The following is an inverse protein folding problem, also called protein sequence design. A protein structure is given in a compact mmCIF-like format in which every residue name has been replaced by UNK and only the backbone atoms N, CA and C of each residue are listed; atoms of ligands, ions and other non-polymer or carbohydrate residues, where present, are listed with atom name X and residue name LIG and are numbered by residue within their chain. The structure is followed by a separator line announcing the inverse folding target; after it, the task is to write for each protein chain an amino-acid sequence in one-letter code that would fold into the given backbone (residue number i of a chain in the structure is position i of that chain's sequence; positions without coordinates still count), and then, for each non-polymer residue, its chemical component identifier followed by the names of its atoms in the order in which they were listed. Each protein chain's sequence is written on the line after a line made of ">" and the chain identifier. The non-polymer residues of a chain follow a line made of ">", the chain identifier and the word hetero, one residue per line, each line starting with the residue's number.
data_IF_817213158831
#
_entry.id   IF_817213158831
#
_cell.length_a   1.000
_cell.length_b   1.000
_cell.length_c   1.000
_cell.angle_alpha   90.00
_cell.angle_beta   90.00
_cell.angle_gamma   90.00
#
_symmetry.space_group_name_H-M   'P 1'
#
loop_
_entity.id
_entity.type
_entity.pdbx_description
1 polymer ?
#
# COMPACT_ATOMS: atom_id res chain seq x y z
N UNK A 1 -23.63 -30.22 -20.68
CA UNK A 1 -25.29 -29.54 -18.97
C UNK A 1 -25.09 -28.27 -19.32
N UNK A 2 -26.82 -28.59 -19.57
CA UNK A 2 -27.43 -26.83 -19.55
C UNK A 2 -27.86 -26.41 -18.69
N UNK A 3 -26.86 -26.45 -17.44
CA UNK A 3 -27.73 -26.22 -15.97
C UNK A 3 -26.67 -25.16 -15.53
N UNK A 4 -27.46 -24.13 -14.97
CA UNK A 4 -26.80 -22.59 -14.67
C UNK A 4 -26.43 -22.85 -13.29
N UNK A 5 -26.72 -24.07 -12.53
CA UNK A 5 -25.90 -24.19 -10.73
C UNK A 5 -24.82 -24.26 -10.92
N UNK A 6 -24.24 -23.60 -9.96
CA UNK A 6 -22.41 -23.81 -9.64
C UNK A 6 -22.50 -25.33 -9.34
N UNK A 7 -21.63 -25.94 -9.98
CA UNK A 7 -21.02 -27.27 -9.66
C UNK A 7 -19.53 -27.43 -9.42
N UNK A 8 -19.17 -28.28 -8.33
CA UNK A 8 -17.58 -28.80 -7.98
C UNK A 8 -17.35 -29.62 -9.16
N UNK A 9 -16.43 -29.99 -9.41
CA UNK A 9 -15.82 -29.97 -10.57
C UNK A 9 -13.86 -29.68 -10.95
N UNK A 10 -13.66 -30.60 -12.08
CA UNK A 10 -12.36 -29.50 -12.56
C UNK A 10 -12.65 -28.54 -13.62
N UNK A 11 -11.48 -27.91 -13.80
CA UNK A 11 -11.79 -26.85 -14.82
C UNK A 11 -10.67 -27.43 -15.81
N UNK A 12 -10.46 -26.37 -17.07
CA UNK A 12 -9.73 -26.72 -18.20
C UNK A 12 -8.68 -26.91 -17.74
N UNK A 13 -7.82 -27.73 -17.93
CA UNK A 13 -6.27 -27.74 -17.44
C UNK A 13 -5.42 -26.72 -18.37
N UNK A 14 -4.56 -26.17 -17.79
CA UNK A 14 -3.70 -25.95 -18.42
C UNK A 14 -2.36 -26.36 -18.75
N UNK A 15 -1.56 -25.73 -19.82
CA UNK A 15 -0.32 -26.37 -19.89
C UNK A 15 1.04 -25.08 -20.88
N UNK A 16 1.99 -24.89 -20.24
CA UNK A 16 2.73 -24.10 -20.97
C UNK A 16 4.12 -24.30 -20.64
N UNK A 17 5.53 -23.69 -21.30
CA UNK A 17 6.91 -23.97 -21.36
C UNK A 17 7.54 -22.57 -20.77
N UNK A 18 8.56 -22.75 -20.25
CA UNK A 18 9.34 -21.84 -19.46
C UNK A 18 10.67 -22.20 -19.52
N UNK A 19 11.26 -21.18 -19.42
CA UNK A 19 13.12 -21.26 -19.44
C UNK A 19 13.10 -21.95 -17.80
N UNK A 20 12.15 -21.15 -16.45
CA UNK A 20 12.49 -21.64 -15.22
C UNK A 20 11.87 -22.87 -14.83
N UNK A 21 10.72 -22.78 -14.70
CA UNK A 21 9.68 -23.89 -14.93
C UNK A 21 10.11 -25.49 -15.63
N UNK A 22 10.22 -25.52 -16.65
CA UNK A 22 10.49 -26.35 -17.71
C UNK A 22 8.79 -26.67 -18.51
N UNK A 23 8.51 -27.80 -18.75
CA UNK A 23 7.30 -28.19 -19.00
C UNK A 23 5.97 -27.89 -17.93
N UNK A 24 5.06 -26.96 -17.86
CA UNK A 24 4.01 -27.19 -16.96
C UNK A 24 2.67 -27.35 -16.99
N UNK A 25 2.28 -28.27 -16.51
CA UNK A 25 0.82 -29.01 -16.28
C UNK A 25 -0.18 -28.62 -14.77
N UNK A 26 -1.19 -27.88 -15.23
CA UNK A 26 -2.11 -27.27 -13.90
C UNK A 26 -3.45 -28.07 -14.15
N UNK A 27 -3.97 -28.32 -13.49
CA UNK A 27 -5.07 -29.01 -13.11
C UNK A 27 -6.16 -28.75 -12.63
N UNK A 28 -6.62 -27.42 -12.32
CA UNK A 28 -7.45 -26.90 -11.02
C UNK A 28 -9.09 -27.86 -10.77
N UNK A 29 -8.97 -27.44 -9.74
CA UNK A 29 -10.32 -28.29 -9.32
C UNK A 29 -11.30 -27.01 -8.52
N UNK A 30 -12.29 -27.10 -8.69
CA UNK A 30 -13.43 -26.16 -8.09
C UNK A 30 -14.68 -26.73 -7.52
N UNK A 31 -14.39 -26.21 -5.84
CA UNK A 31 -15.17 -26.63 -5.10
C UNK A 31 -16.17 -25.60 -4.91
N UNK A 32 -17.63 -25.97 -5.12
CA UNK A 32 -18.65 -25.51 -4.99
C UNK A 32 -19.05 -25.30 -3.14
N UNK A 33 -18.57 -24.85 -2.52
CA UNK A 33 -19.08 -25.33 -0.86
C UNK A 33 -20.22 -24.92 -0.37
N UNK A 34 -20.87 -23.35 -0.60
CA UNK A 34 -21.82 -22.76 -0.06
C UNK A 34 -22.18 -21.37 -1.69
N UNK A 35 -23.49 -21.17 -1.84
CA UNK A 35 -23.58 -19.87 -2.27
C UNK A 35 -22.80 -18.73 -1.94
N UNK A 36 -21.82 -18.53 -1.06
CA UNK A 36 -21.46 -17.16 -0.50
C UNK A 36 -20.20 -17.93 -0.16
N UNK A 37 -19.37 -19.01 -0.18
CA UNK A 37 -18.43 -19.40 -0.22
C UNK A 37 -17.46 -20.65 -1.01
N UNK A 38 -16.85 -20.19 -1.97
CA UNK A 38 -16.19 -21.24 -2.69
C UNK A 38 -14.45 -21.71 -2.54
N UNK A 39 -13.81 -22.57 -3.14
CA UNK A 39 -12.46 -22.60 -2.98
C UNK A 39 -11.99 -23.30 -4.52
N UNK A 40 -10.59 -22.94 -4.86
CA UNK A 40 -9.95 -24.03 -6.03
C UNK A 40 -8.67 -23.90 -5.46
N UNK A 41 -8.44 -25.55 -5.85
CA UNK A 41 -7.11 -25.97 -5.55
C UNK A 41 -6.34 -25.67 -6.86
N UNK A 42 -5.04 -25.53 -7.16
CA UNK A 42 -4.14 -25.67 -8.69
C UNK A 42 -3.15 -26.23 -8.22
N UNK A 43 -3.73 -28.01 -8.49
CA UNK A 43 -1.87 -28.79 -8.40
C UNK A 43 -1.30 -28.37 -9.67
N UNK A 44 -0.10 -28.05 -9.63
CA UNK A 44 1.58 -28.00 -10.61
C UNK A 44 2.15 -28.76 -10.97
N UNK A 45 2.37 -29.24 -11.79
CA UNK A 45 3.56 -29.98 -11.84
C UNK A 45 4.86 -29.54 -13.00
N UNK A 46 5.68 -29.21 -12.28
CA UNK A 46 6.84 -28.25 -12.88
C UNK A 46 7.95 -29.27 -13.68
N UNK A 47 8.46 -29.60 -14.68
CA UNK A 47 9.46 -30.60 -14.91
C UNK A 47 10.67 -30.36 -14.38
N UNK A 48 10.85 -29.08 -14.32
CA UNK A 48 11.98 -28.42 -13.94
C UNK A 48 12.16 -28.34 -12.30
N UNK A 49 10.88 -27.94 -11.14
CA UNK A 49 10.85 -27.32 -10.19
C UNK A 49 9.93 -28.63 -9.21
N UNK A 50 9.07 -29.37 -9.99
CA UNK A 50 8.47 -30.54 -8.94
C UNK A 50 6.95 -30.36 -8.85
N UNK A 51 6.44 -30.33 -7.83
CA UNK A 51 5.07 -30.61 -7.35
C UNK A 51 4.59 -29.22 -6.89
N UNK A 52 4.01 -28.14 -7.18
CA UNK A 52 3.36 -26.98 -5.82
C UNK A 52 2.25 -27.61 -6.39
N UNK A 53 1.41 -27.51 -5.10
CA UNK A 53 -0.14 -27.08 -4.79
C UNK A 53 -0.12 -25.44 -4.24
N UNK A 54 -1.44 -24.78 -5.23
CA UNK A 54 -1.89 -23.63 -4.61
C UNK A 54 -3.10 -23.68 -4.82
N UNK A 55 -3.95 -22.67 -3.85
CA UNK A 55 -4.81 -22.79 -3.76
C UNK A 55 -5.66 -21.37 -2.97
N UNK A 56 -6.95 -21.10 -3.19
CA UNK A 56 -7.57 -20.04 -2.70
C UNK A 56 -9.19 -20.20 -1.79
N UNK A 57 -9.72 -19.70 -1.19
CA UNK A 57 -10.76 -20.17 -0.44
C UNK A 57 -11.30 -18.33 -0.74
N UNK A 58 -12.69 -18.28 -1.30
CA UNK A 58 -13.24 -16.84 -0.95
C UNK A 58 -14.34 -17.00 -0.31
N UNK A 59 -14.83 -16.22 0.29
CA UNK A 59 -16.21 -15.75 1.09
C UNK A 59 -16.53 -14.34 1.14
N UNK A 60 -18.20 -14.31 0.96
CA UNK A 60 -18.93 -13.21 0.90
C UNK A 60 -19.91 -13.55 2.03
N UNK A 61 -20.26 -12.74 3.07
CA UNK A 61 -21.11 -12.12 4.06
C UNK A 61 -21.80 -11.29 3.74
N UNK A 62 -22.56 -11.54 4.45
CA UNK A 62 -23.35 -9.68 4.60
C UNK A 62 -22.55 -8.60 5.20
N UNK A 63 -21.83 -8.41 5.82
CA UNK A 63 -21.02 -7.81 6.28
C UNK A 63 -19.35 -8.23 6.20
N UNK A 64 -18.76 -9.14 5.34
CA UNK A 64 -17.58 -8.92 5.06
C UNK A 64 -17.45 -9.97 3.55
N UNK A 65 -16.40 -9.28 3.36
CA UNK A 65 -15.48 -10.52 1.80
C UNK A 65 -14.50 -10.53 1.65
N UNK A 66 -13.93 -11.64 1.41
CA UNK A 66 -12.41 -11.75 1.44
C UNK A 66 -11.98 -12.87 0.36
N UNK A 67 -10.97 -13.16 0.65
CA UNK A 67 -10.22 -14.27 -0.02
C UNK A 67 -8.99 -14.89 0.88
N UNK A 68 -8.75 -15.89 1.14
CA UNK A 68 -7.82 -16.12 1.87
C UNK A 68 -6.83 -17.60 0.63
N UNK A 69 -5.73 -17.27 0.22
CA UNK A 69 -5.03 -18.11 -0.60
C UNK A 69 -3.34 -18.56 -0.20
N UNK A 70 -3.27 -19.82 -0.65
CA UNK A 70 -1.64 -20.01 -0.21
C UNK A 70 -0.88 -20.57 -1.29
N UNK A 71 0.63 -20.84 -1.66
CA UNK A 71 0.96 -21.89 -2.73
C UNK A 71 1.82 -22.49 -1.78
N UNK A 72 2.50 -23.43 -1.73
CA UNK A 72 3.65 -24.51 -0.81
C UNK A 72 4.19 -25.56 -2.18
N UNK A 73 5.49 -25.54 -2.74
CA UNK A 73 6.41 -26.47 -3.40
C UNK A 73 7.41 -26.84 -2.17
N UNK A 74 7.76 -28.29 -2.14
CA UNK A 74 8.13 -28.83 -1.54
C UNK A 74 9.95 -28.87 -1.88
N UNK A 75 10.63 -28.95 -1.78
CA UNK A 75 12.18 -29.11 -2.27
C UNK A 75 12.64 -28.57 -3.42
N UNK A 76 12.02 -27.63 -4.13
CA UNK A 76 12.38 -27.03 -5.51
C UNK A 76 13.73 -27.48 -5.86
N UNK A 77 13.71 -28.35 -6.95
CA UNK A 77 14.58 -29.01 -7.85
C UNK A 77 15.37 -28.20 -8.09
N UNK A 78 15.37 -26.66 -8.69
CA UNK A 78 16.59 -25.73 -9.38
C UNK A 78 17.39 -26.04 -8.71
N UNK A 79 18.30 -25.92 -10.19
CA UNK A 79 19.69 -25.68 -9.90
C UNK A 79 20.70 -24.78 -9.41
N UNK A 80 20.07 -23.58 -8.94
CA UNK A 80 20.25 -22.33 -8.78
C UNK A 80 21.26 -22.25 -7.24
N UNK A 81 21.07 -23.30 -6.97
CA UNK A 81 22.17 -23.58 -5.18
C UNK A 81 22.54 -22.66 -5.02
N UNK A 82 23.19 -21.28 -5.73
CA UNK A 82 24.74 -20.72 -5.48
C UNK A 82 23.62 -19.53 -4.98
N UNK A 83 22.42 -19.10 -5.16
CA UNK A 83 21.92 -17.81 -5.11
C UNK A 83 22.00 -17.68 -3.48
N UNK A 84 22.07 -16.75 -3.10
CA UNK A 84 22.08 -15.54 -1.43
C UNK A 84 20.29 -16.09 -0.87
N UNK A 85 19.91 -16.44 0.02
CA UNK A 85 18.03 -16.06 0.45
C UNK A 85 17.22 -16.74 -0.58
N UNK A 86 18.00 -17.39 -1.09
CA UNK A 86 17.10 -18.72 -2.01
C UNK A 86 16.77 -20.05 -0.81
N UNK A 87 15.13 -20.18 -1.23
CA UNK A 87 14.59 -21.54 -0.38
C UNK A 87 14.11 -22.06 -1.02
N UNK A 88 14.50 -23.59 -1.18
CA UNK A 88 14.01 -25.12 -1.41
C UNK A 88 13.01 -25.10 -1.54
N UNK A 89 11.94 -24.81 0.37
CA UNK A 89 11.01 -24.73 0.38
C UNK A 89 10.18 -23.42 0.25
N UNK A 90 9.51 -23.43 -0.94
CA UNK A 90 9.03 -22.37 -1.53
C UNK A 90 7.08 -22.38 -0.99
N UNK A 91 7.09 -21.00 -0.54
CA UNK A 91 5.60 -20.89 0.22
C UNK A 91 5.35 -19.29 0.03
N UNK A 92 3.87 -19.10 -0.47
CA UNK A 92 2.96 -18.00 -0.54
C UNK A 92 1.57 -17.83 0.39
N UNK A 93 2.07 -16.90 0.75
CA UNK A 93 0.76 -17.22 1.79
C UNK A 93 -0.40 -15.72 1.52
N UNK A 94 -1.62 -15.76 1.18
CA UNK A 94 -2.43 -14.32 1.25
C UNK A 94 -3.77 -14.24 1.76
N UNK A 95 -3.73 -13.14 2.24
CA UNK A 95 -5.23 -12.75 2.89
C UNK A 95 -5.54 -11.58 2.52
N UNK A 96 -6.44 -11.49 1.85
CA UNK A 96 -7.77 -10.13 1.39
C UNK A 96 -8.70 -9.73 1.98
N UNK A 97 -8.87 -9.24 2.95
CA UNK A 97 -9.89 -8.81 3.41
C UNK A 97 -10.96 -8.14 3.92
N UNK A 98 -11.98 -7.79 3.55
CA UNK A 98 -13.03 -6.49 3.87
C UNK A 98 -13.90 -6.56 4.70
N UNK A 99 -14.00 -6.26 6.07
CA UNK A 99 -15.48 -6.18 6.83
C UNK A 99 -15.94 -5.56 7.82
N UNK A 100 -17.28 -5.16 8.23
CA UNK A 100 -17.94 -4.33 8.60
C UNK A 100 -18.49 -3.07 7.36
N UNK A 101 -18.78 -3.82 6.51
CA UNK A 101 -19.44 -3.11 5.37
C UNK A 101 -20.94 -2.26 5.65
N UNK A 102 -21.60 -3.09 6.36
CA UNK A 102 -22.77 -2.61 7.13
C UNK A 102 -22.63 -1.89 8.36
N UNK A 103 -21.25 -1.73 9.07
CA UNK A 103 -21.34 -1.17 10.27
C UNK A 103 -20.45 0.18 10.15
N UNK A 104 -20.08 0.51 11.44
CA UNK A 104 -19.55 1.97 11.09
C UNK A 104 -17.63 1.50 12.18
N UNK A 105 -17.56 0.46 12.30
CA UNK A 105 -16.57 -0.50 12.30
C UNK A 105 -15.87 -0.99 11.19
N UNK A 106 -14.52 -0.84 10.28
CA UNK A 106 -14.08 -1.61 9.00
C UNK A 106 -13.37 -2.06 9.29
N UNK A 107 -12.93 -2.99 8.86
CA UNK A 107 -11.38 -4.01 9.14
C UNK A 107 -11.57 -4.13 7.81
N UNK A 108 -9.92 -4.20 7.46
CA UNK A 108 -8.97 -4.45 6.23
C UNK A 108 -7.88 -5.45 6.28
N UNK A 109 -7.47 -6.35 6.02
CA UNK A 109 -6.41 -6.95 5.84
C UNK A 109 -5.94 -7.07 3.83
N UNK A 110 -4.96 -6.89 3.96
CA UNK A 110 -4.11 -7.01 2.35
C UNK A 110 -2.39 -7.46 2.84
N UNK A 111 -2.85 -8.48 2.96
CA UNK A 111 -1.42 -9.43 3.39
C UNK A 111 -0.89 -10.61 2.60
N UNK A 112 0.12 -10.70 2.54
CA UNK A 112 1.35 -11.54 1.72
C UNK A 112 2.53 -11.84 1.60
N UNK A 113 2.69 -13.07 1.74
CA UNK A 113 4.29 -13.27 2.61
C UNK A 113 4.83 -14.39 1.61
N UNK A 114 5.85 -14.08 1.52
CA UNK A 114 6.93 -15.36 0.70
C UNK A 114 7.47 -16.14 1.53
N UNK A 115 8.22 -16.93 0.51
CA UNK A 115 9.44 -17.51 1.58
C UNK A 115 10.42 -16.95 1.17
N UNK A 116 11.10 -16.31 0.12
CA UNK A 116 12.22 -15.69 -0.81
C UNK A 116 11.74 -14.42 -1.79
N UNK A 117 12.92 -13.84 -1.71
CA UNK A 117 12.35 -13.10 -3.03
C UNK A 117 12.90 -12.90 -3.96
N UNK A 118 12.57 -14.21 -4.40
CA UNK A 118 12.67 -14.94 -6.14
C UNK A 118 11.43 -15.50 -6.70
N UNK A 119 10.62 -15.77 -5.40
CA UNK A 119 9.10 -16.05 -5.53
C UNK A 119 8.83 -15.83 -6.84
N UNK A 120 8.05 -14.89 -7.07
CA UNK A 120 7.40 -14.36 -8.38
C UNK A 120 8.61 -14.15 -9.12
N UNK A 121 9.28 -14.19 -9.38
CA UNK A 121 10.40 -13.94 -11.04
C UNK A 121 10.44 -15.82 -11.14
N UNK A 122 10.78 -16.74 -10.13
CA UNK A 122 10.46 -18.56 -10.65
C UNK A 122 8.90 -18.92 -10.62
N UNK A 123 7.87 -18.74 -9.89
CA UNK A 123 7.16 -19.09 -9.92
C UNK A 123 5.63 -17.92 -10.15
N UNK A 124 4.56 -18.73 -10.79
CA UNK A 124 3.97 -17.99 -11.28
C UNK A 124 2.33 -18.26 -10.23
N UNK A 125 1.69 -17.69 -9.76
CA UNK A 125 0.70 -17.69 -9.17
C UNK A 125 -0.45 -17.74 -10.39
N UNK A 126 -1.76 -18.66 -9.50
CA UNK A 126 -3.01 -18.14 -10.57
C UNK A 126 -4.04 -17.75 -9.43
N UNK A 127 -3.68 -17.08 -8.13
CA UNK A 127 -4.56 -15.97 -7.49
C UNK A 127 -4.60 -14.78 -8.09
N UNK A 128 -5.58 -13.97 -8.15
CA UNK A 128 -5.83 -12.83 -8.81
C UNK A 128 -5.51 -11.70 -7.69
N UNK A 129 -4.65 -10.61 -8.09
CA UNK A 129 -3.97 -9.26 -7.97
C UNK A 129 -2.59 -9.50 -6.46
N UNK A 130 -2.29 -11.35 -6.90
CA UNK A 130 -1.12 -11.46 -5.67
C UNK A 130 0.13 -11.00 -6.09
N UNK A 131 0.31 -10.81 -7.48
CA UNK A 131 2.08 -11.00 -8.01
C UNK A 131 2.33 -9.35 -7.95
N UNK A 132 3.36 -9.43 -6.96
CA UNK A 132 4.18 -8.14 -6.96
C UNK A 132 5.59 -8.17 -7.64
N UNK A 133 6.47 -7.21 -8.22
CA UNK A 133 7.79 -7.68 -8.62
C UNK A 133 9.04 -6.84 -7.81
N UNK A 134 8.32 -6.01 -6.62
CA UNK A 134 9.50 -5.16 -6.11
C UNK A 134 9.28 -5.40 -4.63
N UNK A 135 7.64 -5.57 -3.78
CA UNK A 135 7.59 -6.01 -2.90
C UNK A 135 6.08 -6.36 -2.57
N UNK A 136 6.03 -7.06 -1.62
CA UNK A 136 4.68 -7.38 -0.82
C UNK A 136 3.46 -7.23 0.16
N UNK A 137 2.67 -6.23 0.32
CA UNK A 137 2.37 -5.68 1.17
C UNK A 137 1.74 -6.76 2.43
N UNK A 138 2.06 -6.16 3.59
CA UNK A 138 1.62 -6.55 4.66
C UNK A 138 0.69 -5.88 5.40
N UNK A 139 -1.02 -5.51 5.42
CA UNK A 139 -1.13 -4.23 6.08
C UNK A 139 -2.38 -5.14 6.84
N UNK A 140 -2.68 -4.54 8.33
CA UNK A 140 -3.64 -4.96 8.50
C UNK A 140 -4.46 -3.49 9.08
N UNK A 141 -5.51 -3.22 8.90
CA UNK A 141 -6.24 -1.76 9.50
C UNK A 141 -7.75 -2.18 10.02
N UNK A 142 -7.93 -0.84 11.06
CA UNK A 142 -9.12 -0.76 11.76
C UNK A 142 -10.20 0.57 11.44
N UNK A 143 -10.97 0.72 11.25
CA UNK A 143 -11.46 2.03 10.97
C UNK A 143 -13.21 2.65 11.68
N UNK A 144 -12.79 3.48 12.58
CA UNK A 144 -14.46 3.86 12.53
C UNK A 144 -15.00 4.92 12.43
N UNK A 145 -15.93 5.08 11.71
CA UNK A 145 -16.84 5.85 11.14
C UNK A 145 -18.07 6.82 11.86
N UNK A 146 -17.41 7.48 12.38
CA UNK A 146 -19.09 8.60 13.80
C UNK A 146 -19.33 9.32 12.48
N UNK A 147 -20.54 9.97 12.64
CA UNK A 147 -21.25 11.15 11.66
C UNK A 147 -20.06 12.57 11.31
N UNK A 148 -19.52 12.71 12.46
CA UNK A 148 -19.20 13.97 12.03
C UNK A 148 -17.02 13.45 12.07
N UNK A 149 -17.19 12.51 12.31
CA UNK A 149 -15.34 12.11 12.47
C UNK A 149 -14.73 10.99 11.96
N UNK A 150 -13.84 10.51 11.15
CA UNK A 150 -13.44 9.08 10.94
C UNK A 150 -11.92 8.78 11.49
N UNK A 151 -11.78 7.61 12.20
CA UNK A 151 -10.65 7.61 13.08
C UNK A 151 -10.45 6.19 12.39
N UNK A 152 -8.70 5.76 12.10
CA UNK A 152 -8.15 4.19 11.40
C UNK A 152 -6.27 4.45 11.96
N UNK A 153 -6.42 3.11 12.62
CA UNK A 153 -5.16 2.50 12.87
C UNK A 153 -4.97 1.83 11.86
N UNK A 154 -3.53 1.66 11.23
CA UNK A 154 -3.37 0.97 10.52
C UNK A 154 -1.79 0.28 10.90
N UNK A 155 -1.76 -0.77 10.69
CA UNK A 155 -0.17 -1.19 10.60
C UNK A 155 -0.03 -2.03 9.32
N UNK A 156 1.22 -1.80 9.14
CA UNK A 156 1.45 -2.02 7.53
C UNK A 156 3.69 -1.88 6.92
N UNK A 157 3.59 -3.21 7.00
CA UNK A 157 5.18 -3.59 6.63
C UNK A 157 4.91 -4.13 5.25
N UNK A 158 6.44 -4.44 4.81
CA UNK A 158 6.33 -4.83 3.15
C UNK A 158 7.77 -5.93 3.36
N UNK A 159 7.43 -7.19 2.71
CA UNK A 159 8.74 -7.65 2.05
C UNK A 159 9.51 -8.19 1.23
N UNK A 160 10.24 -7.31 0.64
CA UNK A 160 10.94 -7.53 -0.32
C UNK A 160 10.54 -8.57 -1.46
N UNK A 161 10.24 -8.58 -2.62
CA UNK A 161 10.27 -9.34 -3.55
C UNK A 161 10.69 -9.54 -4.71
N UNK A 162 12.17 -8.83 -4.60
CA UNK A 162 13.10 -8.45 -5.62
C UNK A 162 14.24 -8.37 -4.73
N UNK A 163 16.02 -8.51 -4.84
CA UNK A 163 16.76 -8.25 -4.14
C UNK A 163 17.20 -6.54 -4.46
N UNK A 164 16.47 -5.95 -5.91
CA UNK A 164 17.26 -5.32 -6.21
C UNK A 164 16.30 -3.89 -6.50
N UNK A 165 15.89 -4.15 -4.80
CA UNK A 165 15.19 -2.73 -4.51
C UNK A 165 15.16 -2.47 -2.97
N UNK A 166 15.00 -1.12 -2.44
CA UNK A 166 15.52 -0.52 -1.41
C UNK A 166 14.76 -1.16 -0.41
N UNK A 167 14.65 -1.53 0.98
CA UNK A 167 13.33 -1.70 1.84
C UNK A 167 12.62 -0.78 2.10
N UNK A 168 11.18 -0.58 1.63
CA UNK A 168 10.56 0.39 2.15
C UNK A 168 10.73 0.43 3.28
N UNK A 169 10.16 1.82 4.16
CA UNK A 169 9.50 2.00 5.73
C UNK A 169 8.47 1.35 5.59
N UNK A 170 8.39 0.65 6.94
CA UNK A 170 7.05 -0.09 7.66
C UNK A 170 6.07 1.37 8.26
N UNK A 171 5.19 1.39 8.62
CA UNK A 171 4.41 2.00 9.57
C UNK A 171 3.91 1.11 10.27
N UNK A 172 4.04 1.58 11.97
CA UNK A 172 4.20 0.79 13.08
C UNK A 172 4.26 1.47 14.30
N UNK A 173 2.51 2.06 14.92
CA UNK A 173 1.86 2.01 13.95
C UNK A 173 1.11 3.01 13.32
N UNK A 174 0.40 3.54 12.50
CA UNK A 174 -0.27 4.96 12.00
C UNK A 174 -1.78 4.90 12.44
N UNK A 175 -1.80 5.95 12.54
CA UNK A 175 -3.27 6.60 13.95
C UNK A 175 -3.65 7.73 12.74
N UNK A 176 -4.92 7.68 12.48
CA UNK A 176 -5.00 8.69 11.90
C UNK A 176 -6.51 8.99 12.12
N UNK A 177 -6.86 10.42 12.87
CA UNK A 177 -8.24 11.30 13.12
C UNK A 177 -8.31 12.45 12.44
N UNK A 178 -9.56 12.63 11.54
CA UNK A 178 -10.07 13.42 10.83
C UNK A 178 -11.65 13.62 10.86
N UNK A 179 -11.83 15.05 10.63
CA UNK A 179 -13.28 15.06 10.97
C UNK A 179 -13.74 16.38 10.69
N UNK A 180 -14.94 16.59 11.44
CA UNK A 180 -14.99 18.50 11.08
C UNK A 180 -16.30 18.56 12.60
N UNK A 181 -16.31 19.85 13.04
CA UNK A 181 -17.21 19.59 14.01
C UNK A 181 -18.55 19.65 13.67
N UNK A 182 -19.67 19.05 14.15
CA UNK A 182 -20.96 18.49 14.00
C UNK A 182 -22.03 19.89 14.36
N UNK A 183 -21.35 21.17 14.55
CA UNK A 183 -21.84 22.69 14.94
C UNK A 183 -21.31 23.75 13.68
N UNK A 184 -21.93 24.66 13.98
CA UNK A 184 -21.47 25.83 13.23
C UNK A 184 -21.63 26.86 13.64
N UNK A 185 -20.76 27.69 14.77
CA UNK A 185 -20.77 28.40 15.43
C UNK A 185 -20.86 30.04 14.60
N UNK A 186 -21.36 30.89 14.65
CA UNK A 186 -21.25 31.93 14.09
C UNK A 186 -21.58 31.78 12.45
N UNK A 187 -21.52 30.50 11.85
CA UNK A 187 -21.10 30.24 10.59
C UNK A 187 -20.23 29.27 10.17
N UNK A 188 -19.12 29.04 11.02
CA UNK A 188 -17.93 28.88 10.96
C UNK A 188 -18.14 27.19 10.63
N UNK A 189 -17.09 27.11 9.68
CA UNK A 189 -16.79 24.98 10.06
C UNK A 189 -15.91 24.84 10.54
N UNK A 190 -15.58 23.96 10.91
CA UNK A 190 -14.35 24.03 11.99
C UNK A 190 -13.87 22.28 11.34
N UNK A 191 -12.68 22.01 10.66
CA UNK A 191 -12.14 20.85 10.40
C UNK A 191 -11.02 20.40 10.68
N UNK A 192 -10.80 19.43 11.02
CA UNK A 192 -9.63 18.64 11.87
C UNK A 192 -8.56 17.64 10.50
N UNK A 193 -7.13 17.46 10.68
CA UNK A 193 -6.86 16.17 9.98
C UNK A 193 -5.27 15.99 10.76
N UNK A 194 -5.35 14.74 11.75
CA UNK A 194 -4.55 14.44 12.70
C UNK A 194 -3.74 12.87 11.86
N UNK A 195 -2.30 12.95 12.35
CA UNK A 195 -1.80 11.42 11.66
C UNK A 195 -0.79 11.32 12.66
N UNK A 196 -0.73 10.14 13.42
CA UNK A 196 0.73 9.93 14.34
C UNK A 196 0.84 8.93 13.66
N UNK A 197 2.16 8.57 13.43
CA UNK A 197 2.87 7.38 12.50
C UNK A 197 4.41 6.85 12.91
N UNK A 198 4.46 5.79 13.10
CA UNK A 198 6.54 5.56 13.20
C UNK A 198 6.77 4.67 12.09
N UNK A 199 7.56 5.34 11.45
CA UNK A 199 8.37 4.82 11.00
C UNK A 199 9.40 3.84 11.20
N UNK A 200 9.53 2.44 10.53
CA UNK A 200 11.08 2.28 10.60
C UNK A 200 11.21 1.20 9.21
N UNK A 201 12.57 1.03 9.40
CA UNK A 201 13.01 0.22 8.65
C UNK A 201 13.91 -0.95 8.66
N UNK A 202 13.93 -1.75 8.22
CA UNK A 202 15.14 -2.82 8.62
C UNK A 202 15.93 -2.93 7.57
N UNK A 203 17.27 -2.15 7.51
CA UNK A 203 17.73 -2.44 6.42
C UNK A 203 19.10 -3.43 6.30
N UNK A 204 18.68 -4.39 5.20
CA UNK A 204 19.47 -5.77 5.04
C UNK A 204 20.87 -5.46 4.01
N UNK A 205 21.98 -5.23 4.34
CA UNK A 205 23.33 -4.79 4.20
C UNK A 205 24.39 -6.15 3.39
N UNK A 206 25.15 -5.99 2.64
CA UNK A 206 26.22 -6.81 2.92
C UNK A 206 26.13 -7.53 1.01
N UNK A 207 26.53 -8.39 0.66
CA UNK A 207 26.33 -8.82 -0.47
C UNK A 207 25.52 -9.76 -0.69
N UNK A 208 24.92 -10.62 -2.09
CA UNK A 208 24.32 -11.11 -2.56
C UNK A 208 24.35 -12.14 -3.93
N UNK A 209 24.65 -13.28 -3.52
CA UNK A 209 25.28 -14.29 -4.85
C UNK A 209 23.94 -13.88 -5.72
N UNK A 210 24.16 -13.87 -6.73
CA UNK A 210 22.83 -13.89 -8.31
C UNK A 210 23.10 -15.42 -8.87
N UNK A 211 22.63 -15.31 -9.94
CA UNK A 211 21.70 -16.50 -10.79
C UNK A 211 22.85 -16.92 -11.13
N UNK A 212 23.81 -16.08 -11.46
CA UNK A 212 25.41 -16.21 -12.19
C UNK A 212 26.65 -16.72 -11.43
N UNK A 213 25.93 -16.66 -10.22
CA UNK A 213 27.18 -17.51 -9.23
C UNK A 213 28.04 -16.19 -8.69
N UNK A 214 27.64 -14.93 -8.95
CA UNK A 214 28.44 -13.50 -8.72
C UNK A 214 28.32 -12.99 -7.53
N UNK A 215 29.02 -12.15 -7.18
CA UNK A 215 28.54 -11.25 -6.13
C UNK A 215 28.08 -9.91 -6.40
N UNK A 216 27.18 -9.81 -5.71
CA UNK A 216 26.79 -8.57 -6.07
C UNK A 216 26.63 -7.93 -4.59
N UNK A 217 26.43 -6.13 -4.57
CA UNK A 217 25.49 -5.56 -3.37
C UNK A 217 24.54 -4.82 -3.56
N UNK A 218 23.84 -5.45 -2.04
CA UNK A 218 22.56 -5.31 -1.77
C UNK A 218 22.24 -3.70 -1.71
N UNK A 219 21.09 -3.24 -2.00
CA UNK A 219 20.70 -1.53 -2.32
C UNK A 219 20.87 -0.95 -1.23
N UNK A 220 20.67 -2.10 0.15
CA UNK A 220 20.25 -1.32 1.18
C UNK A 220 21.37 -0.61 1.84
N UNK A 221 22.57 -1.59 1.00
CA UNK A 221 23.97 -1.02 1.34
C UNK A 221 24.29 0.65 1.04
N UNK A 222 23.64 0.98 -0.17
CA UNK A 222 24.03 2.25 -0.37
C UNK A 222 23.25 3.17 0.47
N UNK A 223 22.37 2.67 1.07
CA UNK A 223 21.57 3.54 2.18
C UNK A 223 22.03 4.38 3.18
N UNK A 224 22.60 5.67 3.13
CA UNK A 224 24.05 6.35 4.34
C UNK A 224 23.33 7.60 4.76
N UNK A 225 23.91 8.29 5.88
CA UNK A 225 23.18 9.17 6.51
C UNK A 225 21.77 9.44 7.11
N UNK A 226 21.45 10.06 6.68
CA UNK A 226 19.82 10.84 6.65
C UNK A 226 18.76 9.99 6.33
N UNK A 227 19.27 9.48 5.32
CA UNK A 227 18.52 8.42 4.71
C UNK A 227 17.56 7.17 5.53
N UNK A 228 18.76 6.95 6.45
CA UNK A 228 18.88 5.79 7.14
C UNK A 228 18.20 6.04 8.30
N UNK A 229 17.64 6.91 8.89
CA UNK A 229 17.03 7.47 9.83
C UNK A 229 15.64 7.01 9.85
N UNK A 230 15.06 6.06 10.76
CA UNK A 230 13.74 5.28 11.59
C UNK A 230 13.21 7.16 12.45
N UNK A 231 12.29 6.61 13.12
CA UNK A 231 11.34 7.88 13.74
C UNK A 231 9.55 7.76 13.69
N UNK A 232 9.41 8.87 14.50
CA UNK A 232 7.78 9.39 14.24
C UNK A 232 7.66 10.55 13.69
N UNK A 233 6.54 10.40 13.19
CA UNK A 233 5.56 11.35 12.91
C UNK A 233 4.28 11.86 13.25
N UNK A 234 4.16 13.12 13.72
CA UNK A 234 2.56 13.86 14.46
C UNK A 234 2.39 15.29 13.53
N UNK A 235 1.39 15.15 12.89
CA UNK A 235 0.49 16.23 11.67
C UNK A 235 -0.45 16.13 12.79
N UNK A 236 -0.49 17.66 12.58
CA UNK A 236 -1.80 18.39 13.10
C UNK A 236 -2.59 19.42 12.22
N UNK A 237 -3.49 19.09 11.35
CA UNK A 237 -4.05 20.46 10.38
C UNK A 237 -5.71 20.91 10.69
N UNK A 238 -5.37 21.43 12.00
CA UNK A 238 -6.76 22.23 12.28
C UNK A 238 -7.20 23.55 10.78
N UNK A 239 -8.73 23.33 10.60
CA UNK A 239 -8.95 24.19 9.47
C UNK A 239 -9.93 24.98 10.19
N UNK A 240 -10.08 26.33 9.67
CA UNK A 240 -11.85 27.04 9.68
C UNK A 240 -11.98 27.65 8.57
N UNK A 241 -13.47 27.22 8.01
CA UNK A 241 -13.93 27.72 6.84
C UNK A 241 -14.91 28.97 7.29
N UNK A 242 -15.38 29.84 6.40
CA UNK A 242 -17.05 30.53 6.35
C UNK A 242 -17.76 31.00 5.27
N UNK A 243 -18.45 30.03 5.26
CA UNK A 243 -18.95 29.37 3.76
C UNK A 243 -20.44 31.14 3.60
N UNK A 244 -20.00 32.19 2.68
CA UNK A 244 -20.51 33.11 2.44
C UNK A 244 -21.44 32.85 0.63
N UNK A 245 -22.57 32.42 1.27
CA UNK A 245 -23.66 32.27 -0.01
C UNK A 245 -24.44 33.22 -0.34
N UNK A 246 -24.85 33.38 -1.59
CA UNK A 246 -25.48 34.65 -2.74
C UNK A 246 -26.35 33.72 -3.40
N UNK A 247 -27.63 34.44 -4.08
CA UNK A 247 -28.08 34.17 -4.88
C UNK A 247 -27.44 33.94 -6.31
N UNK A 248 -26.21 34.76 -6.87
CA UNK A 248 -25.56 34.85 -7.66
C UNK A 248 -24.01 34.31 -7.91
N UNK A 249 -23.94 34.29 -6.36
CA UNK A 249 -22.19 33.47 -6.28
C UNK A 249 -22.06 33.29 -4.56
N UNK A 250 -20.73 32.73 -4.26
CA UNK A 250 -20.64 31.91 -3.23
C UNK A 250 -19.00 33.02 -3.23
N UNK A 251 -18.53 32.77 -2.17
CA UNK A 251 -17.25 33.21 -1.41
C UNK A 251 -16.94 32.24 0.10
N UNK A 252 -16.27 31.58 0.15
CA UNK A 252 -15.49 30.56 0.89
C UNK A 252 -14.19 31.28 1.52
N UNK A 253 -13.97 32.03 2.36
CA UNK A 253 -12.62 32.00 2.72
C UNK A 253 -12.28 30.73 3.83
N UNK A 254 -11.05 30.34 3.85
CA UNK A 254 -10.33 29.03 4.60
C UNK A 254 -9.20 29.42 5.59
N UNK A 255 -9.09 29.43 6.35
CA UNK A 255 -7.66 29.60 6.54
C UNK A 255 -7.39 27.97 7.96
N UNK A 256 -6.00 27.16 7.23
CA UNK A 256 -5.48 26.35 8.12
C UNK A 256 -4.38 26.11 8.65
N UNK A 257 -3.93 25.50 9.30
CA UNK A 257 -2.74 25.88 9.99
C UNK A 257 -1.87 24.13 10.12
N UNK A 258 -0.97 24.13 9.79
CA UNK A 258 -0.30 22.63 9.17
C UNK A 258 0.43 22.40 10.22
N UNK A 259 0.49 21.73 11.40
CA UNK A 259 2.00 21.61 12.23
C UNK A 259 2.21 20.17 12.18
N UNK A 260 3.86 19.97 11.64
CA UNK A 260 4.13 18.50 11.98
C UNK A 260 5.48 18.91 12.74
N UNK A 261 5.96 17.47 13.22
CA UNK A 261 7.03 16.95 14.27
C UNK A 261 7.26 15.78 13.68
N UNK A 262 8.40 15.85 13.97
CA UNK A 262 9.52 14.57 13.83
C UNK A 262 10.05 14.76 14.93
N UNK A 263 10.13 13.34 15.45
CA UNK A 263 11.28 12.92 16.05
C UNK A 263 12.06 11.51 15.13
N UNK A 264 13.29 12.12 15.09
CA UNK A 264 14.28 11.07 14.48
C UNK A 264 14.92 10.37 15.23
N UNK A 265 15.11 8.58 15.07
CA UNK A 265 16.01 7.88 15.43
C UNK A 265 17.53 7.39 14.59
N UNK A 266 18.28 7.77 14.56
CA UNK A 266 19.58 7.64 13.31
C UNK A 266 20.31 6.43 14.23
N UNK A 267 20.97 5.43 13.58
CA UNK A 267 21.41 4.43 14.26
C UNK A 267 22.95 5.17 14.10
N UNK A 268 23.98 4.06 14.53
CA UNK A 268 25.72 4.33 14.60
C UNK A 268 26.30 4.76 13.33
N UNK A 269 25.58 4.25 12.37
CA UNK A 269 26.50 4.14 10.81
C UNK A 269 25.61 5.15 10.07
N UNK A 270 24.48 5.44 10.40
CA UNK A 270 24.27 6.69 9.66
C UNK A 270 24.69 8.06 10.26
N UNK A 271 24.59 8.02 11.90
CA UNK A 271 25.50 9.21 12.43
C UNK A 271 26.96 9.52 11.89
N UNK A 272 28.25 7.86 11.26
CA UNK A 272 29.62 7.90 11.35
C UNK A 272 29.07 8.77 9.73
N UNK A 273 28.51 7.97 9.28
CA UNK A 273 28.27 8.44 7.42
C UNK A 273 28.05 10.15 7.59
N UNK A 274 27.34 10.86 8.58
CA UNK A 274 27.38 12.12 8.39
C UNK A 274 28.37 12.60 8.45
N UNK A 275 29.21 12.05 9.74
CA UNK A 275 30.52 12.97 9.97
C UNK A 275 31.53 12.62 9.28
N UNK A 276 31.75 11.35 8.43
CA UNK A 276 32.59 10.98 7.44
C UNK A 276 31.68 12.29 6.45
N UNK A 277 31.14 12.45 5.94
CA UNK A 277 30.42 13.58 4.76
C UNK A 277 31.09 14.90 5.18
N UNK A 278 30.66 15.40 6.21
CA UNK A 278 30.67 16.30 6.93
C UNK A 278 32.24 16.49 6.68
N UNK A 279 33.54 15.83 7.03
CA UNK A 279 34.91 15.78 7.10
C UNK A 279 35.34 15.70 5.72
N UNK A 280 34.45 15.23 4.91
CA UNK A 280 35.20 15.69 3.41
C UNK A 280 34.26 16.54 3.13
N UNK A 281 33.84 17.46 3.45
CA UNK A 281 32.97 19.01 2.89
C UNK A 281 33.89 19.62 2.27
N UNK A 282 33.33 20.46 0.87
CA UNK A 282 34.65 21.30 0.39
C UNK A 282 34.09 22.36 0.28
N UNK A 283 34.81 23.68 -0.56
CA UNK A 283 34.01 24.81 -0.44
C UNK A 283 33.11 24.66 -1.98
N UNK A 284 33.29 23.40 -2.80
CA UNK A 284 32.23 23.54 -4.34
C UNK A 284 30.98 22.93 -3.00
N UNK A 285 31.03 21.89 -1.67
CA UNK A 285 29.87 21.61 -1.50
C UNK A 285 30.64 21.00 0.28
N UNK A 286 29.41 23.03 0.79
CA UNK A 286 30.18 23.11 2.41
C UNK A 286 29.03 22.64 3.36
N UNK A 287 28.05 21.69 2.51
CA UNK A 287 26.87 21.32 3.47
C UNK A 287 27.30 20.08 3.02
N UNK A 288 27.96 19.19 2.93
CA UNK A 288 28.00 17.86 2.63
C UNK A 288 28.11 17.24 3.86
N UNK A 289 27.13 16.15 3.85
CA UNK A 289 26.52 14.94 5.18
C UNK A 289 25.39 15.66 5.83
N UNK A 290 25.28 16.92 5.78
CA UNK A 290 24.59 17.89 6.13
C UNK A 290 24.51 18.05 8.32
N UNK A 291 23.03 18.46 8.98
CA UNK A 291 23.02 18.00 10.26
C UNK A 291 22.12 17.17 10.73
N UNK A 292 22.24 16.40 11.24
CA UNK A 292 21.39 15.84 11.98
C UNK A 292 20.98 16.34 13.36
N UNK A 293 19.64 16.08 13.43
CA UNK A 293 18.48 16.95 14.21
C UNK A 293 17.41 15.58 14.44
N UNK A 294 17.49 15.22 16.02
CA UNK A 294 16.81 14.15 16.45
C UNK A 294 15.14 14.84 16.36
N UNK A 295 15.17 15.87 16.58
CA UNK A 295 13.53 16.70 16.91
C UNK A 295 13.65 17.61 16.20
N UNK A 296 12.60 17.82 14.77
CA UNK A 296 11.93 18.79 14.07
C UNK A 296 10.86 19.13 13.69
N UNK A 297 10.22 20.27 13.73
CA UNK A 297 9.46 20.69 13.77
C UNK A 297 8.95 21.72 12.78
N UNK A 298 7.67 21.60 12.23
CA UNK A 298 7.20 22.52 11.02
C UNK A 298 6.03 23.70 10.98
N UNK A 299 5.44 24.88 10.68
CA UNK A 299 4.33 24.91 11.10
C UNK A 299 4.08 25.44 10.03
N UNK A 300 3.26 25.46 8.97
CA UNK A 300 2.48 26.48 7.55
C UNK A 300 1.17 27.17 8.21
N UNK A 301 1.10 28.01 8.13
CA UNK A 301 -0.22 28.74 7.97
C UNK A 301 -0.43 28.82 6.15
N UNK A 302 -1.71 28.30 5.82
CA UNK A 302 -2.50 28.20 4.92
C UNK A 302 -3.79 28.80 4.79
N UNK A 303 -3.53 30.17 3.94
CA UNK A 303 -5.06 30.86 3.56
C UNK A 303 -5.62 30.58 1.89
N UNK A 304 -6.38 30.60 1.97
CA UNK A 304 -7.42 30.40 0.75
C UNK A 304 -9.07 31.23 0.88
N UNK A 305 -9.06 31.50 -0.22
CA UNK A 305 -10.62 31.78 -1.05
C UNK A 305 -11.07 30.87 -2.45
N UNK A 306 -12.27 30.55 -1.92
CA UNK A 306 -12.94 29.91 -3.20
C UNK A 306 -14.11 30.41 -3.12
N UNK A 307 -14.14 30.74 -4.77
CA UNK A 307 -15.15 31.58 -4.80
C UNK A 307 -16.05 31.41 -6.60
N UNK A 308 -17.04 31.89 -6.24
CA UNK A 308 -17.55 31.42 -7.85
C UNK A 308 -19.08 32.51 -7.92
N UNK A 309 -19.34 32.38 -8.88
CA UNK A 309 -20.64 33.34 -9.84
C UNK A 309 -21.49 32.36 -10.35
N UNK A 310 -22.65 32.76 -9.87
CA UNK A 310 -24.13 32.03 -11.19
C UNK A 310 -24.50 32.84 -12.00
N UNK A 311 -24.37 32.60 -13.39
CA UNK A 311 -25.25 33.44 -14.57
C UNK A 311 -26.35 32.43 -15.27
N UNK A 312 -27.41 32.64 -14.85
CA UNK A 312 -28.58 31.90 -15.79
C UNK A 312 -28.90 32.87 -16.97
N UNK A 313 -29.32 32.28 -18.44
CA UNK A 313 -29.80 32.78 -19.14
C UNK A 313 -30.95 31.84 -20.03
N UNK A 314 -32.11 32.00 -20.36
CA UNK A 314 -32.89 31.49 -21.13
C UNK A 314 -32.61 31.66 -22.53
N UNK A 315 -32.28 30.73 -23.46
CA UNK A 315 -31.93 31.03 -24.66
C UNK A 315 -33.28 29.98 -25.71
N UNK A 316 -33.54 30.37 -26.64
CA UNK A 316 -34.04 29.80 -27.79
C UNK A 316 -32.98 29.08 -28.97
N UNK A 317 -32.98 27.50 -29.05
CA UNK A 317 -32.07 27.06 -30.25
C UNK A 317 -32.98 26.44 -30.73
N UNK A 318 -32.99 26.15 -31.72
CA UNK A 318 -34.33 25.71 -32.71
C UNK A 318 -35.39 25.06 -32.32
N UNK A 319 -36.09 26.33 -32.22
CA UNK A 319 -37.55 26.05 -31.76
C UNK A 319 -37.69 25.50 -30.21
N UNK A 320 -36.69 25.20 -29.33
CA UNK A 320 -36.88 24.76 -28.43
C UNK A 320 -36.07 25.88 -27.24
N UNK A 321 -36.79 25.90 -25.80
CA UNK A 321 -36.06 26.33 -25.18
C UNK A 321 -35.23 25.94 -23.95
N UNK A 322 -33.99 26.42 -24.15
CA UNK A 322 -33.00 26.10 -22.69
C UNK A 322 -32.36 27.23 -22.02
N UNK A 323 -32.33 26.67 -20.55
CA UNK A 323 -31.37 26.99 -20.06
C UNK A 323 -30.05 27.04 -20.14
N UNK A 324 -29.06 27.78 -19.91
CA UNK A 324 -28.14 28.03 -19.93
C UNK A 324 -27.57 28.89 -18.73
N UNK A 325 -26.24 28.15 -17.87
CA UNK A 325 -26.16 28.24 -16.89
C UNK A 325 -24.35 28.29 -17.15
N UNK A 326 -23.94 29.57 -16.80
CA UNK A 326 -22.05 29.75 -16.79
C UNK A 326 -21.80 29.87 -15.24
N UNK A 327 -20.91 29.31 -14.69
CA UNK A 327 -20.25 29.04 -13.37
C UNK A 327 -18.47 29.36 -13.16
N UNK A 328 -18.62 30.04 -13.43
CA UNK A 328 -16.82 30.70 -13.11
C UNK A 328 -16.53 30.67 -12.14
N UNK A 329 -15.30 29.84 -11.72
CA UNK A 329 -15.05 29.33 -10.00
C UNK A 329 -13.39 29.89 -9.81
N UNK A 330 -13.19 30.41 -9.02
CA UNK A 330 -11.52 31.00 -8.66
C UNK A 330 -10.80 30.62 -7.13
#
# INVERSE_FOLDING_TARGET
>A
PIDNRRQSGFLPPSFSTGGETGFTLVTPYYFNLAPNYDATLYPQYMTKRGMMMEGEFRYLTKSSEGQFGGAYLNDDNDERKLQTDYEKTRYMLNWQHKGGLDSRVLTEVDYTKISDPYYFQDLKSYQDGVQSRDYVNQQGAVSYRGDSFQARLNVQAYQLATISQITPYDRLPQITFNGQLPFHPGGFNFSYETEAVRFERSLEKGNFINENGDSERRLDTYVTGLTRANGTRLNVAPAVEYPMNWTYGFVTPKLKYVYTKYDLDLDSQGKNDIVVAQANATAANPYAGGTFKSSQDRAIPVASIDSGLYFDRNTNWFGKDYRQTLEPRA
#
